data_IF_279268623099
#
_entry.id   IF_279268623099
#
_cell.length_a   1.000
_cell.length_b   1.000
_cell.length_c   1.000
_cell.angle_alpha   90.00
_cell.angle_beta   90.00
_cell.angle_gamma   90.00
#
_symmetry.space_group_name_H-M   'P 1'
#
loop_
_entity.id
_entity.type
_entity.pdbx_description
1 polymer ?
#
# COMPACT_ATOMS: atom_id res chain seq x y z
N UNK A 1 8.94 23.02 31.49
CA UNK A 1 8.85 22.26 30.56
C UNK A 1 7.06 22.41 29.93
N UNK A 2 6.86 22.98 29.17
CA UNK A 2 5.12 22.59 28.55
C UNK A 2 4.98 21.28 28.05
N UNK A 3 4.10 20.08 28.55
CA UNK A 3 3.70 18.94 27.56
C UNK A 3 3.19 19.26 26.71
N UNK A 4 3.74 18.89 25.38
CA UNK A 4 3.35 18.52 24.21
C UNK A 4 1.89 18.14 24.25
N UNK A 5 1.03 18.27 23.51
CA UNK A 5 -0.36 17.26 23.57
C UNK A 5 0.24 15.72 23.09
N UNK A 6 -0.12 15.16 23.44
CA UNK A 6 -0.02 13.59 22.61
C UNK A 6 -1.06 13.70 21.44
N UNK A 7 -0.42 13.69 20.55
CA UNK A 7 -1.41 13.77 19.24
C UNK A 7 -2.56 12.36 19.50
N UNK A 8 -3.49 12.44 19.03
CA UNK A 8 -4.68 12.13 18.78
C UNK A 8 -4.36 10.86 18.17
N UNK A 9 -5.59 10.02 17.58
CA UNK A 9 -5.21 8.61 16.56
C UNK A 9 -5.45 9.06 15.07
N UNK A 10 -4.43 8.90 14.13
CA UNK A 10 -5.00 9.46 13.02
C UNK A 10 -6.48 8.84 12.30
N UNK A 11 -7.29 9.71 11.84
CA UNK A 11 -8.30 9.58 11.03
C UNK A 11 -8.10 9.20 9.63
N UNK A 12 -8.50 8.08 9.09
CA UNK A 12 -8.65 7.67 7.37
C UNK A 12 -9.98 7.60 7.29
N UNK A 13 -10.33 8.28 6.23
CA UNK A 13 -11.97 7.93 5.66
C UNK A 13 -11.76 6.66 4.88
N UNK A 14 -12.63 5.50 4.93
CA UNK A 14 -12.74 4.72 3.72
C UNK A 14 -14.44 4.69 2.94
N UNK A 15 -14.50 3.88 2.42
CA UNK A 15 -15.70 3.78 1.45
C UNK A 15 -15.88 2.39 0.99
N UNK A 16 -16.77 1.58 1.12
CA UNK A 16 -17.32 0.88 0.33
C UNK A 16 -18.20 0.66 -0.64
N UNK A 17 -18.11 0.27 -1.34
CA UNK A 17 -19.54 -0.14 -2.55
C UNK A 17 -19.60 -1.60 -3.23
N UNK A 18 -20.73 -2.35 -3.69
CA UNK A 18 -21.11 -3.91 -3.98
C UNK A 18 -20.49 -3.29 -5.47
N UNK A 19 -20.58 -2.32 -6.03
CA UNK A 19 -20.21 -2.16 -7.64
C UNK A 19 -19.86 -0.73 -7.47
N UNK A 20 -17.92 -0.74 -8.14
CA UNK A 20 -17.15 0.22 -8.37
C UNK A 20 -17.86 1.05 -10.11
N UNK A 21 -18.23 1.95 -10.31
CA UNK A 21 -18.08 2.59 -11.29
C UNK A 21 -16.61 2.76 -11.62
N UNK A 22 -15.73 1.46 -11.95
CA UNK A 22 -14.28 2.21 -12.43
C UNK A 22 -14.20 0.73 -13.57
N UNK A 23 -13.63 0.89 -14.31
CA UNK A 23 -12.84 -0.37 -14.99
C UNK A 23 -12.59 -1.76 -14.67
N UNK A 24 -12.79 -1.67 -13.22
CA UNK A 24 -12.99 -3.02 -12.43
C UNK A 24 -14.30 -3.88 -11.93
N UNK A 25 -15.36 -2.75 -11.90
CA UNK A 25 -16.43 -2.85 -11.17
C UNK A 25 -16.32 -4.17 -10.31
N UNK A 26 -15.46 -4.05 -9.18
CA UNK A 26 -15.25 -5.24 -8.32
C UNK A 26 -15.54 -4.91 -7.09
N UNK A 27 -16.56 -5.81 -6.20
CA UNK A 27 -16.80 -5.49 -4.93
C UNK A 27 -15.88 -5.05 -4.10
N UNK A 28 -16.10 -4.20 -2.94
CA UNK A 28 -15.00 -3.53 -2.15
C UNK A 28 -14.65 -2.47 -1.59
N UNK A 29 -13.43 -2.68 -0.61
CA UNK A 29 -13.34 -0.93 0.03
C UNK A 29 -12.35 0.49 -0.45
N UNK A 30 -11.89 1.17 -1.13
CA UNK A 30 -11.27 2.25 -0.86
C UNK A 30 -11.04 3.18 0.05
N UNK A 31 -9.70 3.55 0.23
CA UNK A 31 -9.90 4.83 1.17
C UNK A 31 -10.34 5.92 0.61
N UNK A 32 -10.49 6.94 1.49
CA UNK A 32 -11.94 7.84 0.83
C UNK A 32 -10.67 9.28 0.83
N UNK A 33 -9.53 9.39 0.28
CA UNK A 33 -8.63 10.37 0.52
C UNK A 33 -7.91 10.94 -0.68
N UNK A 34 -7.75 11.80 -0.66
CA UNK A 34 -7.42 12.79 -1.88
C UNK A 34 -6.00 11.89 -2.59
N UNK A 35 -6.13 12.30 -3.98
CA UNK A 35 -5.42 11.47 -4.48
C UNK A 35 -5.28 9.80 -5.08
N UNK A 36 -6.29 9.20 -5.10
CA UNK A 36 -6.51 7.53 -5.13
C UNK A 36 -7.00 8.41 -6.87
N UNK A 37 -5.58 7.54 -7.48
CA UNK A 37 -5.60 7.39 -8.69
C UNK A 37 -6.81 6.18 -9.06
N UNK A 38 -6.95 6.19 -10.86
CA UNK A 38 -7.97 5.79 -11.22
C UNK A 38 -7.61 4.14 -11.29
N UNK A 39 -6.32 3.60 -10.79
CA UNK A 39 -5.60 2.75 -11.19
C UNK A 39 -6.09 2.13 -9.55
N UNK A 40 -6.57 2.22 -8.35
CA UNK A 40 -6.68 1.98 -7.06
C UNK A 40 -7.85 1.40 -6.91
N UNK A 41 -7.29 -0.10 -7.19
CA UNK A 41 -8.41 -1.36 -6.95
C UNK A 41 -9.17 -1.38 -5.88
N UNK A 42 -10.24 -1.54 -5.48
CA UNK A 42 -11.18 -2.30 -4.52
C UNK A 42 -10.95 -3.32 -3.78
N UNK A 43 -10.68 -3.30 -2.56
CA UNK A 43 -9.57 -4.08 -1.56
C UNK A 43 -10.94 -4.44 -0.86
N UNK A 44 -10.71 -5.94 -0.35
CA UNK A 44 -11.36 -7.13 0.52
C UNK A 44 -10.59 -7.93 1.30
N UNK A 45 -10.80 -8.52 2.45
CA UNK A 45 -10.30 -8.69 3.69
C UNK A 45 -8.95 -9.67 3.05
N UNK A 46 -9.31 -10.37 1.83
CA UNK A 46 -8.28 -11.23 1.43
C UNK A 46 -6.78 -11.31 1.00
N UNK A 47 -6.00 -11.97 2.35
CA UNK A 47 -4.68 -11.73 2.50
C UNK A 47 -4.04 -12.67 1.06
N UNK A 48 -3.21 -12.22 0.42
CA UNK A 48 -2.21 -13.70 -0.54
C UNK A 48 -1.18 -14.74 0.83
N UNK A 49 -1.17 -15.77 -0.13
CA UNK A 49 -0.45 -16.52 0.69
C UNK A 49 0.26 -16.50 1.76
N UNK A 50 1.36 -15.55 1.30
CA UNK A 50 2.95 -15.26 2.21
C UNK A 50 2.50 -13.84 2.95
N UNK A 51 1.58 -13.19 2.83
CA UNK A 51 2.14 -11.31 3.44
C UNK A 51 0.16 -11.54 3.99
N UNK A 52 0.18 -11.90 5.83
CA UNK A 52 -0.75 -11.89 6.02
C UNK A 52 -1.48 -10.62 6.34
N UNK A 53 -2.07 -9.62 5.10
CA UNK A 53 -2.71 -8.82 4.84
C UNK A 53 -2.93 -8.37 4.00
N UNK A 54 -4.24 -8.21 3.52
CA UNK A 54 -4.66 -7.70 2.31
C UNK A 54 -3.84 -6.38 1.46
N UNK A 55 -4.19 -6.30 0.39
CA UNK A 55 -3.56 -5.20 -0.77
C UNK A 55 -4.41 -4.08 0.22
N UNK A 56 -5.66 -3.58 0.70
CA UNK A 56 -6.19 -2.59 1.55
C UNK A 56 -5.67 -2.41 2.64
N UNK A 57 -4.85 -3.16 3.17
CA UNK A 57 -3.88 -3.12 4.61
C UNK A 57 -2.80 -2.17 4.01
N UNK A 58 -2.03 -2.64 3.24
CA UNK A 58 -1.17 -2.84 2.23
C UNK A 58 -1.31 -0.96 2.08
N UNK A 59 -2.27 -0.59 0.84
CA UNK A 59 -2.58 1.01 0.72
C UNK A 59 -2.30 1.44 1.88
N UNK A 60 -3.21 1.76 2.82
CA UNK A 60 -3.31 2.45 3.92
C UNK A 60 -2.04 2.47 4.78
N UNK A 61 -1.55 1.31 5.20
CA UNK A 61 -0.28 1.17 6.28
C UNK A 61 0.95 2.20 5.87
N UNK A 62 1.35 0.86 4.46
CA UNK A 62 2.93 1.13 3.38
C UNK A 62 2.58 2.23 2.86
N UNK A 63 1.30 2.60 1.89
CA UNK A 63 1.37 4.05 1.20
C UNK A 63 0.90 5.16 1.95
N UNK A 64 -0.50 5.10 2.30
CA UNK A 64 -1.07 6.54 2.71
C UNK A 64 -0.06 7.11 4.43
N UNK A 65 -0.36 6.18 5.39
CA UNK A 65 0.29 6.36 6.70
C UNK A 65 1.94 6.44 6.39
N UNK A 66 2.74 6.10 5.32
CA UNK A 66 3.97 6.27 5.18
C UNK A 66 3.89 7.73 4.22
N UNK A 67 2.94 8.63 3.86
CA UNK A 67 2.96 9.83 2.64
C UNK A 67 3.25 9.77 1.93
N UNK A 68 2.95 8.20 0.78
CA UNK A 68 3.01 8.00 -0.41
C UNK A 68 1.40 8.30 -0.91
N UNK A 69 1.50 8.26 -2.16
CA UNK A 69 0.05 8.56 -2.77
C UNK A 69 0.02 6.51 -3.10
N UNK A 70 -1.24 6.73 -3.44
CA UNK A 70 -2.05 5.26 -3.65
C UNK A 70 -1.49 4.73 -5.23
N UNK A 71 -0.72 5.54 -6.14
CA UNK A 71 -0.25 5.16 -7.35
C UNK A 71 1.36 6.32 -7.73
N UNK A 72 1.31 5.44 -8.86
CA UNK A 72 2.89 5.86 -9.61
C UNK A 72 3.81 5.06 -9.10
N UNK A 73 4.54 4.72 -10.26
CA UNK A 73 5.70 3.85 -10.24
C UNK A 73 6.77 4.22 -8.63
N UNK A 74 7.07 5.09 -7.92
CA UNK A 74 7.86 5.56 -7.54
C UNK A 74 7.49 5.69 -5.97
N UNK A 75 6.15 6.04 -6.01
CA UNK A 75 5.35 6.20 -4.53
C UNK A 75 4.94 4.29 -4.74
N UNK A 76 5.25 3.60 -5.33
CA UNK A 76 4.53 2.21 -5.11
C UNK A 76 6.37 1.30 -5.12
N UNK A 77 7.20 1.74 -5.20
CA UNK A 77 8.62 1.34 -5.06
C UNK A 77 8.90 1.50 -3.31
N UNK A 78 8.54 2.56 -2.90
CA UNK A 78 7.99 3.48 -1.57
C UNK A 78 7.61 2.20 -0.47
N UNK A 79 6.47 2.26 -1.24
CA UNK A 79 5.52 1.19 -0.54
C UNK A 79 5.89 -0.17 -0.14
N UNK A 80 6.27 -0.82 -1.16
CA UNK A 80 7.07 -1.91 -1.42
C UNK A 80 8.02 -2.50 -0.46
N UNK A 81 9.03 -1.27 -0.66
CA UNK A 81 10.23 -1.25 0.59
C UNK A 81 9.64 -1.29 2.01
N UNK A 82 8.58 -0.17 2.34
CA UNK A 82 8.07 -0.67 3.66
C UNK A 82 7.02 -2.00 3.56
N UNK A 83 6.28 -2.29 3.14
CA UNK A 83 5.98 -3.70 3.21
C UNK A 83 7.11 -5.07 3.19
N UNK A 84 8.07 -4.78 2.45
CA UNK A 84 9.20 -6.10 3.31
C UNK A 84 9.71 -5.67 4.57
N UNK A 85 10.02 -4.30 4.77
CA UNK A 85 10.68 -4.34 6.11
C UNK A 85 9.24 -4.46 7.02
N UNK A 86 8.38 -4.83 7.33
CA UNK A 86 7.34 -4.85 8.27
C UNK A 86 6.95 -6.56 8.39
N UNK A 87 7.02 -7.20 7.28
CA UNK A 87 6.53 -8.58 7.14
C UNK A 87 8.04 -9.95 6.32
N UNK A 88 8.93 -8.82 6.20
CA UNK A 88 10.42 -9.49 5.98
C UNK A 88 9.91 -10.41 4.19
N UNK A 89 8.94 -9.94 3.34
CA UNK A 89 8.63 -10.09 2.00
C UNK A 89 9.93 -9.81 1.37
N UNK A 90 10.20 -10.53 0.10
CA UNK A 90 10.94 -9.92 -1.01
C UNK A 90 10.15 -9.22 -2.15
N UNK A 91 10.90 -7.83 -2.09
CA UNK A 91 9.44 -6.88 -3.02
C UNK A 91 10.49 -7.15 -4.27
N UNK A 92 11.28 -7.81 -4.64
CA UNK A 92 10.84 -8.33 -5.74
C UNK A 92 10.12 -8.59 -6.95
N UNK A 93 9.74 -9.79 -6.21
CA UNK A 93 8.75 -10.52 -7.27
C UNK A 93 6.88 -9.44 -7.64
N UNK A 94 7.20 -8.39 -6.86
CA UNK A 94 6.08 -7.66 -6.89
C UNK A 94 6.65 -6.69 -7.79
N UNK A 95 7.50 -5.84 -7.88
CA UNK A 95 8.74 -5.30 -9.24
C UNK A 95 8.92 -5.60 -10.14
N UNK A 96 8.76 -6.85 -10.30
CA UNK A 96 8.66 -7.92 -11.84
C UNK A 96 7.52 -8.01 -12.40
N UNK A 97 6.25 -7.94 -11.61
CA UNK A 97 5.24 -8.49 -11.63
C UNK A 97 4.71 -7.24 -12.30
N UNK A 98 4.69 -5.58 -11.88
CA UNK A 98 4.67 -5.09 -11.99
C UNK A 98 5.34 -4.38 -13.63
N UNK A 99 6.52 -4.77 -13.55
CA UNK A 99 7.31 -4.55 -14.93
C UNK A 99 6.75 -5.47 -16.00
N UNK A 100 6.43 -6.45 -15.64
CA UNK A 100 5.93 -7.50 -16.47
C UNK A 100 4.41 -7.09 -17.30
N UNK A 101 3.62 -6.32 -16.42
CA UNK A 101 2.32 -6.14 -16.80
C UNK A 101 1.82 -4.48 -17.16
N UNK A 102 2.32 -3.60 -16.79
CA UNK A 102 2.78 -2.53 -17.22
C UNK A 102 3.76 -1.76 -18.15
N UNK A 103 5.00 -2.26 -17.55
CA UNK A 103 6.35 -1.17 -18.19
C UNK A 103 6.59 -2.00 -19.80
N UNK A 104 6.86 -3.50 -20.08
CA UNK A 104 7.10 -4.20 -20.50
C UNK A 104 6.23 -4.17 -21.93
N UNK A 105 4.73 -4.21 -21.45
CA UNK A 105 3.65 -4.29 -23.12
C UNK A 105 3.25 -2.86 -23.30
N UNK A 106 4.09 -1.65 -22.52
CA UNK A 106 3.84 -0.54 -22.72
C UNK A 106 2.33 0.43 -22.40
N UNK A 107 2.15 -0.09 -21.03
CA UNK A 107 0.55 0.10 -20.77
C UNK A 107 1.17 1.14 -19.35
N UNK A 108 1.51 1.73 -19.74
CA UNK A 108 2.56 2.57 -18.58
C UNK A 108 1.06 3.72 -18.05
N UNK A 109 0.96 3.70 -16.86
CA UNK A 109 -0.14 4.55 -16.07
C UNK A 109 0.45 5.23 -14.97
N UNK A 110 1.87 5.52 -14.74
CA UNK A 110 2.52 6.75 -14.32
C UNK A 110 3.62 7.51 -15.15
N UNK A 111 3.74 8.54 -14.46
CA UNK A 111 4.08 9.69 -15.57
C UNK A 111 6.24 9.55 -15.18
N UNK A 112 5.92 8.97 -14.06
CA UNK A 112 7.37 8.47 -13.40
C UNK A 112 8.21 7.03 -13.61
N UNK A 113 7.78 6.69 -14.71
CA UNK A 113 8.62 5.53 -15.10
C UNK A 113 10.17 5.52 -15.58
N UNK A 114 10.36 6.57 -16.16
CA UNK A 114 11.69 7.42 -16.55
C UNK A 114 12.96 7.37 -15.24
N UNK A 115 12.33 7.95 -14.19
CA UNK A 115 13.01 7.79 -13.01
C UNK A 115 13.40 6.18 -12.20
N UNK A 116 12.82 5.44 -13.11
CA UNK A 116 13.77 4.24 -12.56
C UNK A 116 14.22 3.62 -13.23
N UNK A 117 14.97 4.56 -14.26
CA UNK A 117 16.24 3.84 -15.50
C UNK A 117 17.13 4.32 -15.09
N UNK A 118 18.71 3.98 -15.24
CA UNK A 118 20.14 4.82 -15.14
C UNK A 118 19.93 6.10 -15.76
N UNK A 119 20.38 7.38 -15.48
CA UNK A 119 20.31 8.76 -16.12
C UNK A 119 20.67 8.68 -17.65
N UNK A 120 21.56 7.81 -18.50
CA UNK A 120 22.12 7.78 -19.13
C UNK A 120 21.36 6.84 -20.54
N UNK A 121 20.08 6.01 -19.57
CA UNK A 121 19.30 5.53 -20.38
C UNK A 121 18.32 6.35 -20.44
N UNK A 122 17.53 7.09 -19.63
CA UNK A 122 16.96 8.20 -19.22
C UNK A 122 16.40 9.34 -20.30
N UNK A 123 18.17 9.72 -20.69
CA UNK A 123 18.29 11.02 -21.45
C UNK A 123 18.06 10.73 -23.00
N UNK A 124 18.18 9.38 -23.33
CA UNK A 124 17.74 8.73 -24.85
C UNK A 124 16.65 8.63 -24.60
N UNK A 125 15.53 9.28 -24.31
CA UNK A 125 13.87 9.18 -24.01
C UNK A 125 13.81 10.80 -24.52
N UNK A 126 13.58 11.31 -25.33
CA UNK A 126 12.90 12.68 -25.80
C UNK A 126 11.68 13.07 -25.27
N UNK A 127 11.85 14.35 -24.67
CA UNK A 127 10.52 14.94 -23.82
C UNK A 127 9.10 14.95 -24.43
N UNK A 128 8.42 14.32 -24.43
CA UNK A 128 6.88 14.41 -24.55
C UNK A 128 6.84 13.34 -25.29
N UNK A 129 7.92 11.96 -25.69
CA UNK A 129 7.63 10.92 -26.14
C UNK A 129 6.21 10.21 -25.43
N UNK A 130 5.72 9.23 -26.77
CA UNK A 130 4.38 8.29 -25.78
C UNK A 130 5.13 7.04 -25.14
N UNK A 131 4.55 7.20 -24.05
CA UNK A 131 5.73 6.10 -22.96
C UNK A 131 5.79 4.69 -23.79
N UNK A 132 4.74 4.15 -24.63
CA UNK A 132 4.63 3.00 -25.16
C UNK A 132 5.80 2.82 -26.73
N UNK A 133 5.65 3.80 -27.60
CA UNK A 133 6.94 4.09 -28.45
C UNK A 133 7.92 4.06 -27.99
N UNK A 134 8.15 4.82 -26.78
CA UNK A 134 9.58 4.47 -25.88
C UNK A 134 10.20 3.48 -25.56
N UNK A 135 9.19 2.81 -24.89
CA UNK A 135 9.53 1.18 -24.33
C UNK A 135 10.02 0.67 -25.48
N UNK A 136 9.14 0.36 -26.55
CA UNK A 136 9.33 -0.21 -27.56
C UNK A 136 10.50 -0.19 -28.05
N UNK A 137 11.40 1.17 -28.39
CA UNK A 137 12.27 1.50 -29.11
C UNK A 137 13.64 0.66 -27.72
N UNK A 138 13.63 1.13 -26.31
CA UNK A 138 14.78 0.85 -24.84
C UNK A 138 14.63 -1.20 -25.48
N UNK A 139 13.34 -1.70 -25.70
CA UNK A 139 12.96 -2.85 -26.20
C UNK A 139 13.72 -3.65 -27.26
N UNK A 140 13.74 -3.02 -28.23
CA UNK A 140 14.59 -3.23 -29.50
C UNK A 140 16.10 -3.35 -29.33
N UNK A 141 16.72 -2.01 -28.76
CA UNK A 141 17.71 -1.59 -28.50
C UNK A 141 18.64 -2.74 -27.20
N UNK A 142 18.19 -2.80 -26.09
CA UNK A 142 18.63 -3.62 -25.32
C UNK A 142 17.92 -5.02 -24.75
N UNK A 143 16.96 -5.55 -25.74
CA UNK A 143 16.37 -6.24 -25.40
C UNK A 143 15.19 -6.69 -23.81
N UNK A 144 14.70 -7.53 -23.23
CA UNK A 144 13.71 -7.65 -22.51
C UNK A 144 14.00 -8.01 -21.18
N UNK A 145 15.13 -8.73 -21.40
CA UNK A 145 15.65 -9.21 -19.99
C UNK A 145 16.40 -8.15 -19.45
N UNK A 146 17.48 -7.34 -20.08
CA UNK A 146 18.33 -5.97 -19.59
C UNK A 146 17.27 -5.10 -19.13
N UNK A 147 15.88 -4.96 -20.01
CA UNK A 147 15.43 -3.13 -19.57
C UNK A 147 14.51 -4.32 -18.28
N UNK A 148 14.07 -5.48 -18.09
CA UNK A 148 13.60 -6.17 -17.02
C UNK A 148 14.76 -5.83 -15.80
N UNK A 149 15.91 -6.16 -15.78
CA UNK A 149 17.07 -5.85 -14.76
C UNK A 149 17.18 -4.18 -14.19
N UNK A 150 17.13 -3.73 -15.50
CA UNK A 150 17.26 -2.03 -15.04
C UNK A 150 16.11 -1.63 -14.41
N UNK A 151 14.78 -2.17 -14.58
CA UNK A 151 13.67 -1.48 -14.02
C UNK A 151 13.78 -2.15 -12.58
N UNK A 152 14.13 -3.14 -12.29
CA UNK A 152 14.10 -3.88 -11.08
C UNK A 152 15.30 -3.20 -10.04
N UNK A 153 16.11 -2.82 -10.51
CA UNK A 153 17.39 -1.77 -10.43
C UNK A 153 16.86 -0.79 -9.72
N UNK A 154 16.33 -0.10 -10.64
CA UNK A 154 15.19 1.35 -10.42
C UNK A 154 14.42 1.20 -9.50
N UNK A 155 13.67 0.00 -9.25
CA UNK A 155 12.63 0.44 -8.72
C UNK A 155 12.94 -0.01 -6.51
N UNK A 156 14.30 -0.90 -6.76
CA UNK A 156 14.96 -1.31 -5.76
C UNK A 156 15.62 -0.22 -5.24
N UNK A 157 16.19 0.61 -5.71
CA UNK A 157 17.06 2.03 -5.48
C UNK A 157 16.40 2.65 -5.19
N UNK A 158 15.07 3.00 -5.75
CA UNK A 158 14.24 3.98 -5.61
C UNK A 158 13.23 3.93 -4.08
N UNK A 159 12.98 2.77 -4.03
CA UNK A 159 12.02 2.51 -2.68
C UNK A 159 13.02 2.80 -1.42
N UNK A 160 14.46 2.39 -1.58
CA UNK A 160 14.99 2.38 -0.59
C UNK A 160 15.70 3.94 0.03
N UNK A 161 15.73 4.46 -1.65
CA UNK A 161 16.02 6.32 -0.76
C UNK A 161 14.57 6.59 -0.50
N UNK A 162 13.46 6.31 -0.53
CA UNK A 162 11.76 7.28 0.28
C UNK A 162 11.96 6.17 1.54
N UNK A 163 13.02 5.38 1.65
CA UNK A 163 12.41 4.71 3.44
C UNK A 163 12.52 6.03 4.60
N UNK A 164 13.50 6.88 4.55
CA UNK A 164 13.85 7.60 5.63
C UNK A 164 12.59 8.46 5.52
N UNK A 165 12.01 8.89 4.37
CA UNK A 165 10.81 9.80 4.18
C UNK A 165 9.79 9.47 4.76
N UNK A 166 9.18 8.01 4.49
CA UNK A 166 8.25 7.43 5.20
C UNK A 166 8.56 7.35 6.44
N UNK A 167 9.55 6.47 6.96
CA UNK A 167 9.70 6.69 8.55
C UNK A 167 9.18 8.39 9.34
N UNK A 168 9.56 9.46 8.59
CA UNK A 168 9.52 11.09 8.87
C UNK A 168 8.14 11.00 9.31
N UNK A 169 7.16 10.63 7.73
CA UNK A 169 5.92 11.13 7.55
C UNK A 169 5.12 9.94 8.84
N UNK A 170 5.37 9.34 9.03
CA UNK A 170 4.96 8.07 10.29
C UNK A 170 5.01 8.41 11.61
N UNK A 171 6.16 9.14 11.93
CA UNK A 171 6.38 9.20 12.90
C UNK A 171 5.64 11.01 12.86
N UNK A 172 5.52 11.55 12.29
CA UNK A 172 5.15 12.89 12.26
C UNK A 172 3.07 12.89 12.53
N UNK A 173 2.98 11.68 12.47
CA UNK A 173 1.74 11.40 12.98
C UNK A 173 0.82 11.22 14.10
N UNK A 174 2.29 11.11 15.07
CA UNK A 174 2.01 10.24 16.42
C UNK A 174 2.82 9.37 16.51
N UNK A 175 2.45 8.29 15.45
CA UNK A 175 2.51 6.82 15.51
C UNK A 175 3.78 6.61 15.59
N UNK A 176 3.74 5.12 16.87
CA UNK A 176 4.97 3.82 16.30
C UNK A 176 5.78 3.73 15.54
N UNK A 177 6.63 3.94 14.81
CA UNK A 177 7.31 3.11 13.89
C UNK A 177 7.68 1.98 14.07
N UNK A 178 7.89 1.11 15.25
CA UNK A 178 8.09 0.18 15.71
C UNK A 178 7.13 -0.71 15.54
N UNK A 179 5.68 -0.57 16.04
CA UNK A 179 4.43 -0.78 15.81
C UNK A 179 3.83 -0.61 14.80
N UNK A 180 4.55 -0.77 13.54
CA UNK A 180 3.99 -0.94 12.00
C UNK A 180 3.20 -2.23 12.09
N UNK A 181 4.13 -3.63 12.64
CA UNK A 181 3.79 -4.96 11.40
C UNK A 181 2.75 -5.27 13.12
N UNK A 182 2.53 -4.29 14.07
CA UNK A 182 1.36 -5.31 14.88
C UNK A 182 0.23 -3.69 14.48
N UNK A 183 0.23 -3.13 14.47
CA UNK A 183 -0.95 -1.92 13.45
C UNK A 183 -1.39 -2.71 12.61
N UNK A 184 -0.53 -3.15 11.44
CA UNK A 184 -0.95 -3.69 10.32
C UNK A 184 -1.72 -4.46 10.39
N UNK A 185 -1.54 -5.63 11.28
CA UNK A 185 -2.49 -6.99 11.84
C UNK A 185 -3.46 -6.63 12.76
N UNK A 186 -4.12 -5.56 13.55
CA UNK A 186 -4.97 -5.14 14.01
C UNK A 186 -5.97 -4.56 12.83
N UNK A 187 -5.11 -3.74 12.02
CA UNK A 187 -5.74 -3.10 10.79
C UNK A 187 -6.32 -4.71 9.82
N UNK A 188 -6.26 -5.37 9.26
CA UNK A 188 -6.40 -6.56 9.14
C UNK A 188 -7.28 -7.15 9.69
N UNK A 189 -7.52 -7.45 11.14
CA UNK A 189 -8.07 -7.96 11.75
C UNK A 189 -9.46 -7.17 11.81
N UNK A 190 -9.59 -5.65 11.72
CA UNK A 190 -10.72 -4.84 11.52
C UNK A 190 -11.06 -4.72 10.72
N UNK A 191 -10.51 -5.11 9.41
CA UNK A 191 -10.84 -5.14 7.96
C UNK A 191 -12.13 -6.57 7.88
N UNK A 192 -11.51 -7.05 8.31
CA UNK A 192 -12.20 -8.53 8.19
C UNK A 192 -13.70 -8.56 8.83
N UNK A 193 -13.74 -7.69 10.09
CA UNK A 193 -14.39 -7.39 11.05
C UNK A 193 -15.99 -6.09 9.46
N UNK A 194 -15.39 -5.37 9.61
CA UNK A 194 -15.92 -4.29 8.60
C UNK A 194 -16.49 -4.91 7.52
N UNK A 195 -15.76 -5.78 6.86
CA UNK A 195 -16.16 -6.47 5.13
C UNK A 195 -17.13 -8.09 6.05
N UNK A 196 -17.36 -8.45 6.66
CA UNK A 196 -18.01 -8.99 7.18
C UNK A 196 -19.69 -8.24 7.58
N UNK A 197 -19.17 -7.01 8.14
CA UNK A 197 -21.09 -6.22 8.77
C UNK A 197 -21.31 -5.78 7.59
N UNK A 198 -20.84 -5.22 6.24
CA UNK A 198 -21.42 -4.98 5.08
C UNK A 198 -22.50 -5.74 4.62
N UNK A 199 -21.35 -6.96 4.97
CA UNK A 199 -22.00 -8.29 3.66
C UNK A 199 -23.06 -8.73 4.41
N UNK A 200 -23.31 -9.14 5.77
CA UNK A 200 -24.17 -9.76 6.84
C UNK A 200 -25.18 -8.57 6.81
N UNK A 201 -25.06 -7.49 6.84
CA UNK A 201 -26.15 -6.59 6.95
C UNK A 201 -26.95 -5.73 5.03
N UNK A 202 -26.10 -7.26 4.54
CA UNK A 202 -26.75 -6.41 2.69
C UNK A 202 -26.42 -4.93 2.19
N UNK A 203 -25.42 -4.34 3.03
CA UNK A 203 -25.59 -3.17 2.25
C UNK A 203 -24.38 -2.70 0.61
N UNK A 204 -24.95 -2.01 -0.08
CA UNK A 204 -24.66 -1.96 -1.16
C UNK A 204 -23.96 -1.06 -0.90
N UNK A 205 -23.69 -0.11 -0.10
CA UNK A 205 -22.47 1.36 0.03
C UNK A 205 -22.51 1.42 1.73
N UNK A 206 -21.45 1.74 2.11
CA UNK A 206 -21.04 1.54 3.51
C UNK A 206 -20.31 2.89 3.59
N UNK A 207 -19.64 3.89 4.64
CA UNK A 207 -18.69 4.72 4.77
C UNK A 207 -18.11 4.82 6.41
N UNK A 208 -17.11 4.48 6.98
CA UNK A 208 -16.77 5.34 7.88
C UNK A 208 -15.39 6.10 7.91
N UNK A 209 -14.73 5.99 9.22
CA UNK A 209 -13.25 6.26 9.57
C UNK A 209 -12.70 5.25 10.11
N UNK A 210 -11.62 4.94 10.01
CA UNK A 210 -10.10 4.39 10.91
C UNK A 210 -10.01 5.22 11.82
N UNK A 211 -9.19 5.03 13.23
CA UNK A 211 -9.20 5.84 14.19
C UNK A 211 -7.62 4.84 14.56
N UNK A 212 -6.88 5.16 14.17
CA UNK A 212 -5.27 4.43 14.44
C UNK A 212 -4.31 5.04 15.37
N UNK A 213 -4.02 4.45 16.32
CA UNK A 213 -3.34 4.67 17.30
C UNK A 213 -2.12 3.85 17.86
N UNK A 214 -1.10 3.79 18.76
CA UNK A 214 0.09 2.97 18.75
C UNK A 214 -0.84 1.81 19.86
N UNK A 215 -2.02 2.14 20.50
CA UNK A 215 -2.11 0.91 21.21
C UNK A 215 -3.75 0.73 21.07
N UNK A 216 -4.24 1.04 20.26
CA UNK A 216 -5.29 0.38 19.58
C UNK A 216 -5.93 0.95 17.66
N UNK A 217 -6.14 0.13 17.02
CA UNK A 217 -7.29 0.78 16.55
C UNK A 217 -8.33 0.55 15.88
N UNK A 218 -9.41 1.78 15.37
CA UNK A 218 -10.75 1.03 15.05
C UNK A 218 -11.35 1.83 14.01
N UNK A 219 -12.86 1.25 13.76
CA UNK A 219 -13.15 1.76 13.06
C UNK A 219 -15.29 2.14 13.38
N UNK A 220 -15.16 3.71 12.65
CA UNK A 220 -16.50 3.55 12.98
C UNK A 220 -17.25 3.87 11.60
N UNK A 221 -18.59 3.14 11.39
CA UNK A 221 -19.85 3.19 10.52
C UNK A 221 -20.56 4.58 10.76
N UNK A 222 -19.94 5.46 9.70
CA UNK A 222 -21.00 6.35 9.47
C UNK A 222 -22.16 6.65 8.46
N UNK A 223 -21.70 5.88 7.31
CA UNK A 223 -23.12 5.78 6.66
C UNK A 223 -23.55 4.22 6.14
N UNK A 224 -24.44 3.49 6.41
CA UNK A 224 -25.04 3.54 7.35
C UNK A 224 -24.78 3.57 8.72
N UNK A 225 -24.97 4.70 9.37
CA UNK A 225 -24.70 4.78 11.01
C UNK A 225 -24.77 3.44 11.66
N UNK A 226 -23.51 3.01 12.30
CA UNK A 226 -23.45 1.59 12.48
C UNK A 226 -22.39 1.32 14.24
N UNK A 227 -22.12 0.48 14.10
CA UNK A 227 -21.21 0.18 15.84
C UNK A 227 -19.70 0.94 15.62
N UNK A 228 -19.10 1.05 16.24
CA UNK A 228 -17.94 1.24 16.66
C UNK A 228 -16.79 0.03 16.81
N UNK A 229 -16.09 -0.47 16.14
CA UNK A 229 -15.10 -1.70 16.86
C UNK A 229 -14.02 -1.33 16.85
N UNK A 230 -13.03 -2.14 17.61
CA UNK A 230 -11.37 -1.37 18.04
C UNK A 230 -10.71 -2.84 18.72
N UNK A 231 -9.51 -2.69 17.75
CA UNK A 231 -8.79 -3.73 18.03
C UNK A 231 -7.72 -3.24 18.58
N UNK A 232 -7.12 -4.00 19.63
CA UNK A 232 -5.69 -3.75 19.98
C UNK A 232 -4.41 -3.93 19.13
N UNK A 233 -3.67 -2.87 19.58
CA UNK A 233 -2.79 -3.40 19.23
C UNK A 233 -1.41 -3.65 19.82
N UNK A 234 -1.39 -5.27 19.65
CA UNK A 234 -0.31 -6.58 20.47
C UNK A 234 0.48 -7.00 19.75
N UNK A 235 1.73 -7.07 20.38
CA UNK A 235 2.72 -8.20 19.64
C UNK A 235 1.76 -9.37 19.65
N UNK A 236 1.87 -10.31 18.75
CA UNK A 236 1.15 -12.12 19.25
C UNK A 236 1.93 -12.51 19.99
N UNK A 237 1.12 -12.96 20.98
CA UNK A 237 1.70 -13.99 21.88
C UNK A 237 2.96 -14.95 21.31
N UNK A 238 3.93 -14.46 22.42
CA UNK A 238 5.26 -15.65 22.40
C UNK A 238 4.90 -16.77 21.65
N UNK A 239 5.03 -17.89 20.90
CA UNK A 239 4.90 -19.23 20.69
C UNK A 239 6.02 -19.57 20.53
N UNK A 240 7.30 -19.35 21.85
CA UNK A 240 8.46 -19.72 22.42
C UNK A 240 8.36 -20.21 23.78
N UNK A 241 6.79 -20.93 24.71
CA UNK A 241 7.00 -21.25 25.66
C UNK A 241 6.83 -22.35 25.45
N UNK A 242 6.90 -23.46 24.43
CA UNK A 242 6.86 -24.71 24.47
C UNK A 242 8.23 -25.14 24.05
N UNK A 243 9.66 -24.61 24.22
CA UNK A 243 10.89 -25.49 24.01
C UNK A 243 11.59 -25.57 25.49
N UNK A 244 10.21 -26.39 26.73
CA UNK A 244 11.12 -27.08 27.31
C UNK A 244 10.13 -27.94 28.27
N UNK A 245 10.63 -29.42 27.84
CA UNK A 245 10.20 -30.83 28.42
C UNK A 245 10.06 -32.02 27.12
N UNK A 246 11.36 -32.17 26.93
CA UNK A 246 11.67 -33.91 26.61
C UNK A 246 13.29 -34.41 27.17
#
# INVERSE_FOLDING_TARGET
MAMQPVPGPVAVPARYAEHWNDDFGVRGWKLDVPGTGPDVIAGTPYTGERIPTSVFVHDLVDHHLCGFRLSGYLDEAGALVQLAQRTGSDPVADFQQIIDEDLLPGAVMGVDWTALLPASVAAGIGPGNDPRDALQTLRRELGDGVLRALFTAGFVHQGWLRRDAARAAWTAQGLDYAARPYIALALQELFEWMDAQVQTRAWSHARGDFAIGNDAVGFLFREPAGERHTVAVAPPPDQDSNETQS
#
